data_IF_040630440786
#
_entry.id   IF_040630440786
#
_cell.length_a   1.000
_cell.length_b   1.000
_cell.length_c   1.000
_cell.angle_alpha   90.00
_cell.angle_beta   90.00
_cell.angle_gamma   90.00
#
_symmetry.space_group_name_H-M   'P 1'
#
loop_
_entity.id
_entity.type
_entity.pdbx_description
1 polymer ?
#
# COMPACT_ATOMS: atom_id res chain seq x y z
N UNK A 1 0.84 11.62 7.98
CA UNK A 1 -0.44 11.61 8.15
C UNK A 1 -1.06 12.74 8.60
N UNK A 2 -0.58 13.14 9.71
CA UNK A 2 -1.35 14.56 10.31
C UNK A 2 -1.30 16.09 9.42
N UNK A 3 0.22 16.29 8.91
CA UNK A 3 -0.03 17.22 7.77
C UNK A 3 0.11 17.40 6.17
N UNK A 4 -0.65 15.75 6.07
CA UNK A 4 -1.00 15.53 4.34
C UNK A 4 -2.64 16.01 4.52
N UNK A 5 -3.53 15.25 5.76
CA UNK A 5 -4.62 15.57 6.31
C UNK A 5 -4.44 17.15 6.35
N UNK A 6 -4.30 18.03 6.68
CA UNK A 6 -4.09 19.75 6.74
C UNK A 6 -4.30 20.80 5.29
N UNK A 7 -2.84 20.02 4.33
CA UNK A 7 -3.10 20.17 3.37
C UNK A 7 -4.22 19.92 2.48
N UNK A 8 -4.69 18.89 2.85
CA UNK A 8 -6.13 18.31 2.28
C UNK A 8 -7.56 19.02 2.50
N UNK A 9 -7.22 19.39 3.81
CA UNK A 9 -8.77 20.48 4.28
C UNK A 9 -8.38 22.15 4.48
N UNK A 10 -7.06 22.51 4.20
CA UNK A 10 -6.51 24.01 3.76
C UNK A 10 -7.04 23.68 2.05
N UNK A 11 -6.87 22.89 1.14
CA UNK A 11 -6.90 23.12 0.06
C UNK A 11 -8.55 22.72 -0.28
N UNK A 12 -9.44 22.10 0.36
CA UNK A 12 -11.00 22.10 0.43
C UNK A 12 -12.13 23.13 0.82
N UNK A 13 -10.81 23.85 1.84
CA UNK A 13 -11.20 25.71 2.32
C UNK A 13 -11.13 26.52 1.71
N UNK A 14 -10.01 26.73 0.39
CA UNK A 14 -10.13 27.60 -0.02
C UNK A 14 -11.53 28.20 -0.90
N UNK A 15 -12.15 29.19 -0.38
CA UNK A 15 -12.69 30.25 -1.47
C UNK A 15 -12.25 30.49 -2.05
N UNK A 16 -12.44 31.29 -3.53
CA UNK A 16 -11.63 31.70 -5.10
C UNK A 16 -11.09 32.97 -4.42
N UNK A 17 -11.58 34.18 -3.66
CA UNK A 17 -11.16 35.42 -3.33
C UNK A 17 -10.29 35.38 -2.58
N UNK A 18 -9.38 34.70 -1.29
CA UNK A 18 -8.38 34.46 -0.60
C UNK A 18 -6.57 34.96 -1.19
N UNK A 19 -6.27 34.01 -2.64
CA UNK A 19 -5.36 34.08 -2.97
C UNK A 19 -4.72 35.50 -4.03
N UNK A 20 -5.68 36.48 -4.20
CA UNK A 20 -5.56 37.18 -5.54
C UNK A 20 -5.35 38.47 -4.49
N UNK A 21 -5.91 38.44 -3.15
CA UNK A 21 -5.78 39.25 -2.11
C UNK A 21 -4.00 39.38 -1.60
N UNK A 22 -3.78 38.34 -1.37
CA UNK A 22 -2.50 38.31 -0.54
C UNK A 22 -1.44 38.53 -1.69
N UNK A 23 -1.31 38.08 -2.89
CA UNK A 23 -0.34 38.51 -3.44
C UNK A 23 -0.42 40.45 -3.89
N UNK A 24 -1.02 40.99 -3.60
CA UNK A 24 -0.98 42.49 -3.91
C UNK A 24 -0.35 42.97 -2.89
N UNK A 25 -0.56 42.66 -1.36
CA UNK A 25 0.17 43.19 -0.21
C UNK A 25 0.76 43.03 0.35
N UNK A 26 2.23 43.22 -0.14
CA UNK A 26 3.45 43.39 0.48
C UNK A 26 3.85 44.24 1.77
N UNK A 27 3.69 43.60 2.72
CA UNK A 27 4.69 44.01 3.95
C UNK A 27 5.03 43.26 4.69
N UNK A 28 6.30 43.27 5.26
CA UNK A 28 7.54 42.74 5.92
C UNK A 28 6.99 42.27 7.04
N UNK A 29 7.31 40.93 7.80
CA UNK A 29 7.77 40.41 8.83
C UNK A 29 8.21 38.92 8.41
N UNK A 30 9.19 38.62 8.94
CA UNK A 30 9.67 37.22 8.94
C UNK A 30 8.72 36.12 9.74
N UNK A 31 8.64 34.94 9.27
CA UNK A 31 9.07 33.97 10.48
C UNK A 31 8.79 32.62 9.16
N UNK A 32 9.47 31.52 9.16
CA UNK A 32 9.48 30.17 8.70
C UNK A 32 10.35 29.72 7.99
N UNK A 33 11.30 28.84 8.02
CA UNK A 33 11.97 27.77 7.43
C UNK A 33 13.38 27.91 6.98
N UNK A 34 14.55 28.09 7.69
CA UNK A 34 15.79 28.33 7.32
C UNK A 34 16.43 27.23 6.38
N UNK A 35 15.70 25.69 6.49
CA UNK A 35 16.16 24.35 5.94
C UNK A 35 16.31 24.64 4.26
N UNK A 36 15.09 25.03 3.44
CA UNK A 36 15.03 25.09 2.52
C UNK A 36 15.47 26.37 1.66
N UNK A 37 16.30 27.47 2.19
CA UNK A 37 16.47 28.40 1.99
C UNK A 37 18.23 28.44 1.28
N UNK A 38 18.54 27.28 1.84
CA UNK A 38 20.44 27.25 2.18
C UNK A 38 20.10 26.00 0.61
N UNK A 39 19.22 25.08 0.41
CA UNK A 39 19.43 24.27 -0.94
C UNK A 39 18.48 25.28 -2.33
N UNK A 40 17.86 26.34 -1.77
CA UNK A 40 17.17 27.52 -2.89
C UNK A 40 18.58 27.84 -3.46
N UNK A 41 19.27 28.33 -2.42
CA UNK A 41 20.46 29.65 -2.49
C UNK A 41 21.66 28.81 -3.65
N UNK A 42 21.78 27.40 -3.54
CA UNK A 42 22.93 27.23 -4.19
C UNK A 42 21.89 26.79 -5.55
N UNK A 43 21.16 26.46 -5.96
CA UNK A 43 20.52 26.63 -7.16
C UNK A 43 20.10 27.61 -8.15
N UNK A 44 20.25 29.13 -7.13
CA UNK A 44 19.81 30.35 -7.75
C UNK A 44 21.05 30.81 -8.25
N UNK A 45 21.89 30.89 -9.20
CA UNK A 45 22.87 31.63 -10.20
C UNK A 45 22.47 31.72 -11.52
N UNK A 46 21.13 32.04 -11.60
CA UNK A 46 20.64 32.27 -12.89
C UNK A 46 20.43 33.89 -13.37
N UNK A 47 21.35 34.20 -14.43
CA UNK A 47 20.97 35.61 -14.99
C UNK A 47 19.92 35.82 -15.71
N UNK A 48 19.50 36.89 -14.89
CA UNK A 48 17.78 36.89 -15.55
C UNK A 48 18.25 37.75 -16.95
N UNK A 49 18.31 37.06 -18.15
CA UNK A 49 17.72 37.72 -19.31
C UNK A 49 17.04 36.75 -20.15
N UNK A 50 15.38 37.41 -19.98
CA UNK A 50 14.65 36.86 -20.56
C UNK A 50 14.58 35.41 -21.67
N UNK A 51 14.01 34.37 -20.88
CA UNK A 51 13.78 33.19 -21.65
C UNK A 51 12.40 33.43 -21.22
N UNK A 52 11.25 32.57 -21.45
CA UNK A 52 10.10 32.10 -20.80
C UNK A 52 10.23 30.99 -19.66
N UNK A 53 9.21 31.49 -18.55
CA UNK A 53 9.23 30.64 -17.38
C UNK A 53 9.33 28.69 -17.93
N UNK A 54 9.11 28.31 -19.06
CA UNK A 54 8.78 27.06 -19.38
C UNK A 54 10.08 26.47 -19.72
N UNK A 55 11.13 27.63 -20.71
CA UNK A 55 12.64 27.12 -20.94
C UNK A 55 13.44 26.82 -19.98
N UNK A 56 13.49 28.17 -18.82
CA UNK A 56 13.98 27.74 -17.72
C UNK A 56 13.64 26.73 -16.70
N UNK A 57 12.54 26.17 -16.32
CA UNK A 57 11.59 24.46 -16.15
C UNK A 57 12.52 23.72 -16.87
N UNK A 58 13.02 23.56 -18.11
CA UNK A 58 13.48 22.36 -18.66
C UNK A 58 14.37 22.82 -18.74
N UNK A 59 15.47 23.71 -18.72
CA UNK A 59 16.98 23.84 -18.42
C UNK A 59 17.12 23.63 -17.39
N UNK A 60 16.78 24.14 -15.80
CA UNK A 60 16.81 23.53 -14.54
C UNK A 60 16.54 22.20 -14.54
N UNK A 61 15.98 21.13 -14.92
CA UNK A 61 15.48 20.15 -15.05
C UNK A 61 16.61 19.59 -15.62
N UNK A 62 18.13 19.20 -15.35
CA UNK A 62 19.13 18.62 -15.90
C UNK A 62 19.07 16.92 -16.17
N UNK A 63 18.17 16.45 -17.18
CA UNK A 63 17.71 15.06 -16.94
C UNK A 63 18.94 14.19 -17.01
N UNK A 64 19.92 14.58 -17.02
CA UNK A 64 21.33 13.71 -17.01
C UNK A 64 21.50 13.55 -15.02
N UNK A 65 21.55 14.86 -14.59
CA UNK A 65 21.25 14.58 -13.00
C UNK A 65 20.14 13.77 -12.44
N UNK A 66 19.16 14.13 -13.12
CA UNK A 66 17.86 12.78 -12.76
C UNK A 66 18.57 11.72 -12.85
N UNK A 67 18.71 11.22 -14.33
CA UNK A 67 19.00 9.38 -14.67
C UNK A 67 20.40 9.30 -13.91
N UNK A 68 21.03 10.31 -13.65
CA UNK A 68 22.51 10.10 -12.50
C UNK A 68 21.81 9.55 -11.20
N UNK A 69 21.17 10.04 -10.24
CA UNK A 69 20.25 9.65 -9.22
C UNK A 69 19.63 9.00 -9.00
N UNK A 70 18.99 8.49 -10.27
CA UNK A 70 18.16 7.12 -10.73
C UNK A 70 18.74 6.13 -10.80
N UNK A 71 19.80 6.16 -11.59
CA UNK A 71 21.48 5.22 -11.32
C UNK A 71 22.17 4.84 -10.49
N UNK A 72 22.19 5.93 -9.22
CA UNK A 72 22.58 5.39 -8.16
C UNK A 72 21.92 4.66 -7.37
N UNK A 73 20.71 5.34 -7.24
CA UNK A 73 19.20 4.01 -5.93
C UNK A 73 18.97 3.20 -6.96
N UNK A 74 19.60 2.82 -8.01
CA UNK A 74 19.27 1.37 -8.86
C UNK A 74 20.71 0.51 -8.58
N UNK A 75 21.84 1.29 -8.08
CA UNK A 75 22.97 0.95 -7.86
C UNK A 75 22.97 0.43 -6.15
N UNK A 76 22.50 1.24 -5.32
CA UNK A 76 22.46 0.89 -4.12
C UNK A 76 20.98 -0.01 -3.64
N UNK A 77 19.88 -0.45 -4.34
CA UNK A 77 19.02 -1.01 -4.26
C UNK A 77 18.13 -0.51 -3.68
N UNK A 78 16.59 -0.87 -3.88
CA UNK A 78 15.11 0.20 -3.65
C UNK A 78 15.02 -0.14 -2.48
N UNK A 79 14.61 0.74 -1.25
CA UNK A 79 13.81 1.11 -0.39
C UNK A 79 12.41 0.72 -0.15
N UNK A 80 12.13 0.50 0.61
CA UNK A 80 10.43 0.86 0.97
C UNK A 80 10.01 2.42 0.70
N UNK A 81 10.99 3.37 1.39
CA UNK A 81 10.23 4.58 1.49
C UNK A 81 10.34 5.04 -0.02
N UNK A 82 11.44 4.60 -0.89
CA UNK A 82 11.90 4.88 -2.37
C UNK A 82 10.62 4.67 -3.28
N UNK A 83 10.05 3.55 -2.76
CA UNK A 83 8.90 3.00 -4.12
C UNK A 83 7.65 3.67 -3.14
N UNK A 84 7.54 4.62 -2.10
CA UNK A 84 6.02 5.10 -1.41
C UNK A 84 6.85 6.56 -2.42
N UNK A 85 7.82 7.08 -2.94
CA UNK A 85 8.14 7.89 -3.43
C UNK A 85 8.03 8.38 -4.65
N UNK A 86 8.07 7.27 -5.52
CA UNK A 86 7.90 6.88 -6.65
C UNK A 86 6.46 6.59 -6.61
N UNK A 87 5.27 5.96 -5.76
CA UNK A 87 4.16 5.98 -6.03
C UNK A 87 3.31 7.68 -6.19
N UNK A 88 3.76 7.98 -5.28
CA UNK A 88 3.52 9.78 -4.75
C UNK A 88 4.02 10.71 -5.73
N UNK A 89 5.30 10.45 -6.63
CA UNK A 89 5.41 10.81 -7.77
C UNK A 89 4.26 10.52 -8.98
N UNK A 90 4.28 9.32 -9.06
CA UNK A 90 2.82 9.10 -9.80
C UNK A 90 1.24 9.62 -9.72
N UNK A 91 1.23 9.81 -8.86
CA UNK A 91 -0.07 10.04 -8.07
C UNK A 91 0.06 11.41 -8.35
N UNK A 92 0.56 12.27 -8.30
CA UNK A 92 0.75 13.87 -8.55
C UNK A 92 0.97 13.82 -10.07
N UNK A 93 1.86 13.23 -10.50
CA UNK A 93 1.80 13.47 -12.12
C UNK A 93 0.76 12.80 -12.84
N UNK A 94 -0.25 12.14 -12.30
CA UNK A 94 -1.83 11.49 -12.53
C UNK A 94 -2.38 12.72 -12.50
N UNK A 95 -2.53 12.95 -11.23
CA UNK A 95 -3.40 14.46 -10.44
C UNK A 95 -3.54 15.91 -11.72
N UNK A 96 -2.26 15.56 -11.88
CA UNK A 96 -1.79 17.19 -13.37
C UNK A 96 -2.32 17.25 -14.37
N UNK A 97 -2.46 15.46 -14.82
CA UNK A 97 -3.14 15.11 -16.22
C UNK A 97 -4.51 15.22 -16.29
N UNK A 98 -5.01 14.57 -15.18
CA UNK A 98 -6.34 14.63 -14.56
C UNK A 98 -6.95 16.11 -14.77
N UNK A 99 -6.41 17.10 -13.85
CA UNK A 99 -6.77 18.65 -14.22
C UNK A 99 -6.84 19.11 -15.55
N UNK A 100 -6.24 18.69 -16.18
CA UNK A 100 -6.31 19.52 -17.55
C UNK A 100 -7.09 18.83 -18.30
N UNK A 101 -7.09 17.62 -18.21
CA UNK A 101 -8.30 16.98 -18.73
C UNK A 101 -9.64 17.10 -18.22
N UNK A 102 -9.91 16.87 -17.61
CA UNK A 102 -11.42 17.54 -16.92
C UNK A 102 -11.29 18.53 -16.03
N UNK A 103 -12.01 18.34 -14.61
CA UNK A 103 -11.95 19.57 -14.10
C UNK A 103 -11.11 19.54 -12.61
N UNK A 104 -11.05 20.03 -11.57
CA UNK A 104 -9.99 19.84 -9.91
C UNK A 104 -11.24 18.88 -9.50
N UNK A 105 -13.05 19.42 -9.75
CA UNK A 105 -13.40 18.22 -8.46
C UNK A 105 -13.68 16.64 -8.81
N UNK A 106 -13.77 16.57 -10.05
CA UNK A 106 -13.67 15.08 -10.68
C UNK A 106 -12.59 14.59 -10.68
N UNK A 107 -11.51 15.54 -11.05
CA UNK A 107 -9.84 14.83 -10.89
C UNK A 107 -9.72 14.51 -9.37
N UNK A 108 -9.85 15.51 -8.30
CA UNK A 108 -9.89 15.01 -7.35
C UNK A 108 -10.55 13.38 -6.80
N UNK A 109 -11.66 13.06 -6.97
CA UNK A 109 -12.36 12.17 -7.22
C UNK A 109 -11.45 10.77 -7.75
N UNK A 110 -11.29 10.95 -9.41
CA UNK A 110 -10.74 9.97 -9.57
C UNK A 110 -9.20 9.63 -8.99
N UNK A 111 -8.54 10.72 -9.00
CA UNK A 111 -7.32 10.37 -8.00
C UNK A 111 -7.35 9.74 -6.60
N UNK A 112 -8.23 10.26 -6.28
CA UNK A 112 -9.18 9.33 -4.53
C UNK A 112 -9.04 8.04 -5.28
N UNK A 113 -9.95 7.36 -6.04
CA UNK A 113 -10.31 6.22 -6.37
C UNK A 113 -9.29 5.56 -6.70
N UNK A 114 -8.11 5.69 -7.41
CA UNK A 114 -7.06 5.14 -7.62
C UNK A 114 -6.24 5.36 -6.61
N UNK A 115 -6.19 6.26 -5.68
CA UNK A 115 -5.22 6.04 -4.80
C UNK A 115 -6.09 4.70 -3.58
N UNK A 116 -7.19 4.62 -3.36
CA UNK A 116 -7.90 3.65 -2.67
C UNK A 116 -7.03 1.97 -3.38
N UNK A 117 -7.21 2.17 -4.52
CA UNK A 117 -7.08 0.98 -5.40
C UNK A 117 -5.82 0.74 -5.22
N UNK A 118 -4.82 1.42 -5.33
CA UNK A 118 -2.91 1.49 -5.57
C UNK A 118 -3.16 1.09 -3.53
N UNK A 119 -3.27 1.72 -2.79
CA UNK A 119 -3.50 1.05 -1.16
C UNK A 119 -3.91 -0.32 -1.27
N UNK A 120 -4.73 -0.91 -1.64
CA UNK A 120 -4.82 -2.09 -1.75
C UNK A 120 -3.29 -3.17 -2.16
N UNK A 121 -2.99 -2.72 -3.51
CA UNK A 121 -1.86 -3.38 -3.86
C UNK A 121 -0.45 -2.71 -3.10
N UNK A 122 -0.45 -1.41 -2.49
CA UNK A 122 0.36 -1.18 -1.66
C UNK A 122 0.75 -2.39 -0.16
N UNK A 123 -0.46 -2.43 0.45
CA UNK A 123 -0.81 -3.16 1.67
C UNK A 123 -0.29 -4.88 1.28
N UNK A 124 -0.84 -4.92 0.07
CA UNK A 124 -0.39 -6.49 -0.99
C UNK A 124 1.22 -6.68 -0.71
N UNK A 125 1.91 -5.48 -1.22
CA UNK A 125 3.09 -5.54 -1.67
C UNK A 125 4.37 -5.71 0.00
N UNK A 126 3.82 -4.88 0.73
CA UNK A 126 4.48 -5.16 2.01
C UNK A 126 4.19 -6.48 2.61
N UNK A 127 2.91 -7.22 2.59
CA UNK A 127 2.85 -8.45 3.13
C UNK A 127 3.57 -9.34 2.27
N UNK A 128 3.45 -9.65 1.01
CA UNK A 128 4.49 -10.60 0.51
C UNK A 128 5.76 -9.81 0.65
N UNK A 129 6.82 -8.79 0.40
CA UNK A 129 7.56 -8.63 1.11
C UNK A 129 8.22 -9.10 2.58
N UNK A 130 7.21 -8.61 3.60
CA UNK A 130 7.50 -9.12 4.80
C UNK A 130 7.70 -10.92 4.76
N UNK A 131 6.41 -11.67 3.75
CA UNK A 131 6.99 -12.75 3.95
C UNK A 131 8.23 -13.16 2.90
N UNK A 132 8.64 -12.86 2.26
CA UNK A 132 9.82 -12.75 1.55
C UNK A 132 11.21 -12.38 2.39
N UNK A 133 10.81 -11.47 3.03
CA UNK A 133 12.23 -10.74 4.04
C UNK A 133 13.61 -11.49 4.29
N UNK A 134 13.24 -13.10 4.74
CA UNK A 134 14.66 -13.87 4.89
C UNK A 134 15.63 -13.53 3.53
N UNK A 135 14.33 -13.85 2.73
CA UNK A 135 14.80 -14.38 1.16
C UNK A 135 15.14 -13.13 0.05
N UNK A 136 14.81 -11.77 0.38
CA UNK A 136 15.17 -10.35 -0.01
C UNK A 136 16.39 -10.33 0.18
N UNK A 137 16.84 -10.44 1.30
CA UNK A 137 18.52 -9.93 2.19
C UNK A 137 19.15 -10.99 1.31
N UNK A 138 19.05 -12.05 0.61
CA UNK A 138 20.12 -12.96 -0.06
C UNK A 138 20.47 -12.32 -1.45
N UNK A 139 19.42 -11.37 -2.39
CA UNK A 139 19.45 -11.15 -3.30
C UNK A 139 20.40 -9.92 -3.40
N UNK A 140 21.13 -9.50 -3.83
CA UNK A 140 22.21 -8.70 -4.19
C UNK A 140 21.01 -7.21 -3.95
N UNK A 141 20.36 -7.60 -5.03
CA UNK A 141 19.68 -6.20 -5.77
C UNK A 141 18.12 -5.85 -4.84
N UNK A 142 18.11 -6.85 -4.34
CA UNK A 142 16.93 -6.73 -3.38
C UNK A 142 17.15 -6.62 -1.77
N UNK A 143 18.33 -6.49 -1.40
CA UNK A 143 19.08 -6.30 0.15
C UNK A 143 18.51 -5.79 0.66
N UNK A 144 18.62 -4.22 0.09
CA UNK A 144 18.28 -2.89 0.95
C UNK A 144 16.41 -2.86 1.29
N UNK A 145 15.88 -3.55 0.19
CA UNK A 145 14.50 -3.88 0.18
C UNK A 145 13.61 -4.94 1.56
N UNK A 146 14.89 -5.70 1.28
CA UNK A 146 14.57 -7.02 2.60
C UNK A 146 14.87 -6.68 3.77
N UNK A 147 15.92 -5.73 4.24
CA UNK A 147 16.49 -4.83 5.26
C UNK A 147 15.52 -3.97 5.67
N UNK A 148 14.63 -2.87 4.79
CA UNK A 148 13.93 -2.09 4.98
C UNK A 148 12.10 -2.83 5.71
N UNK A 149 12.46 -4.07 5.31
CA UNK A 149 10.95 -4.86 5.26
C UNK A 149 11.57 -5.63 7.06
N UNK A 150 12.49 -6.35 7.32
CA UNK A 150 12.86 -6.80 8.54
C UNK A 150 13.10 -5.71 9.38
N UNK A 151 13.47 -4.20 9.46
CA UNK A 151 13.19 -3.18 10.29
C UNK A 151 11.99 -2.55 10.70
N UNK A 152 10.99 -2.61 9.64
CA UNK A 152 9.73 -2.39 10.08
C UNK A 152 8.95 -3.36 10.64
N UNK A 153 9.95 -4.96 10.72
CA UNK A 153 8.99 -5.68 11.33
C UNK A 153 9.21 -5.88 12.61
N UNK A 154 10.58 -5.47 12.98
CA UNK A 154 11.28 -5.59 14.02
C UNK A 154 10.62 -4.13 15.05
N UNK A 155 10.60 -3.17 14.03
CA UNK A 155 10.21 -1.81 14.72
C UNK A 155 8.52 -2.32 15.02
N UNK A 156 7.51 -2.57 14.64
CA UNK A 156 6.29 -2.97 14.84
C UNK A 156 6.56 -4.07 16.26
N UNK A 157 6.99 -5.40 16.34
CA UNK A 157 7.27 -6.45 17.24
C UNK A 157 8.14 -5.34 18.50
N UNK A 158 8.91 -4.15 18.79
CA UNK A 158 9.17 -3.66 19.57
C UNK A 158 8.34 -2.41 19.79
N UNK A 159 7.81 -2.10 19.61
CA UNK A 159 6.38 -1.31 19.70
C UNK A 159 5.29 -2.24 20.63
N UNK A 160 5.06 -3.74 20.19
CA UNK A 160 4.15 -4.46 20.62
C UNK A 160 5.06 -4.83 22.29
N UNK A 161 6.83 -5.35 22.13
CA UNK A 161 7.36 -5.97 23.22
C UNK A 161 7.89 -4.97 24.55
N UNK A 162 8.04 -3.78 23.85
CA UNK A 162 8.33 -2.68 25.13
C UNK A 162 7.66 -1.99 25.72
N UNK A 163 6.54 -2.33 25.40
CA UNK A 163 5.22 -2.24 26.77
C UNK A 163 5.38 -0.44 27.17
N UNK A 164 5.88 -0.20 26.06
CA UNK A 164 5.94 1.83 26.11
C UNK A 164 4.42 2.42 26.56
N UNK A 165 3.75 2.28 28.03
CA UNK A 165 2.20 2.57 28.14
C UNK A 165 1.26 1.74 27.26
N UNK A 166 0.86 0.69 27.27
CA UNK A 166 -0.51 -0.05 26.90
C UNK A 166 -1.34 0.55 27.24
N UNK A 167 -1.39 1.75 27.10
CA UNK A 167 -2.83 3.03 27.20
C UNK A 167 -3.60 2.90 25.71
N UNK A 168 -3.06 2.17 24.36
CA UNK A 168 -3.28 3.35 23.30
C UNK A 168 -3.69 1.39 22.43
N UNK A 169 -3.28 0.69 22.84
CA UNK A 169 -3.06 -0.37 21.33
C UNK A 169 -4.25 -1.24 21.46
N UNK A 170 -5.09 -0.55 21.09
CA UNK A 170 -6.18 -1.85 19.87
C UNK A 170 -6.60 -1.08 19.20
N UNK A 171 -6.06 -1.60 17.74
CA UNK A 171 -6.34 -0.76 16.97
C UNK A 171 -7.75 -1.08 15.85
N UNK A 172 -7.96 0.51 15.53
CA UNK A 172 -10.14 0.25 15.01
C UNK A 172 -10.27 -0.38 13.61
N UNK A 173 -9.43 -1.56 13.50
CA UNK A 173 -9.96 -2.28 12.68
C UNK A 173 -10.69 -4.05 13.55
N UNK A 174 -10.03 -3.78 15.03
CA UNK A 174 -10.48 -5.08 15.57
C UNK A 174 -11.45 -4.38 17.00
N UNK A 175 -12.30 -3.97 16.24
CA UNK A 175 -13.90 -2.77 16.97
C UNK A 175 -13.82 -3.74 18.18
N UNK A 176 -14.20 -4.77 18.11
CA UNK A 176 -14.41 -5.74 19.47
C UNK A 176 -13.71 -5.83 20.91
N UNK A 177 -12.00 -6.04 20.36
CA UNK A 177 -11.20 -5.81 21.18
C UNK A 177 -11.00 -4.44 21.59
N UNK A 178 -11.36 -3.54 21.09
CA UNK A 178 -11.29 -2.15 21.19
C UNK A 178 -12.11 -1.59 22.27
N UNK A 179 -13.39 -2.17 22.11
CA UNK A 179 -14.57 -1.62 22.62
C UNK A 179 -14.29 -2.51 24.20
N UNK A 180 -13.79 -4.03 24.30
CA UNK A 180 -13.32 -4.50 25.27
C UNK A 180 -12.21 -4.06 26.22
N UNK A 181 -10.98 -3.27 25.53
CA UNK A 181 -10.09 -2.63 26.45
C UNK A 181 -10.67 -1.55 27.15
N UNK A 182 -11.60 -0.61 26.33
CA UNK A 182 -12.10 0.48 26.60
C UNK A 182 -12.78 0.30 28.22
N UNK A 183 -13.66 -0.58 27.95
CA UNK A 183 -14.23 -1.28 29.16
C UNK A 183 -13.37 -2.00 30.40
N UNK A 184 -12.62 -2.91 29.96
CA UNK A 184 -11.87 -3.02 31.02
C UNK A 184 -11.02 -2.14 31.42
N UNK A 185 -9.97 -1.06 31.12
CA UNK A 185 -9.66 -0.04 31.33
C UNK A 185 -10.30 0.68 32.24
N UNK A 186 -11.58 1.20 31.79
CA UNK A 186 -12.41 2.10 32.95
C UNK A 186 -13.19 1.67 34.07
N UNK A 187 -12.95 -0.01 33.67
CA UNK A 187 -13.28 -0.65 35.11
C UNK A 187 -12.28 -1.37 36.20
N UNK A 188 -11.01 -1.36 35.92
CA UNK A 188 -9.82 -1.99 36.45
C UNK A 188 -8.81 -1.05 36.03
N UNK A 189 -8.62 -0.30 36.92
CA UNK A 189 -7.08 0.29 37.86
C UNK A 189 -6.53 -0.25 38.49
N UNK A 190 -4.82 -0.20 37.76
CA UNK A 190 -3.85 -0.62 38.37
C UNK A 190 -3.08 0.27 38.96
N UNK A 191 -2.50 0.72 40.28
CA UNK A 191 -2.51 1.53 40.86
C UNK A 191 -0.25 1.17 40.47
N UNK A 192 0.13 2.38 39.91
CA UNK A 192 1.58 2.51 39.91
C UNK A 192 2.50 1.88 40.81
N UNK A 193 2.14 2.12 42.15
CA UNK A 193 3.39 1.77 43.33
C UNK A 193 3.20 0.71 43.89
N UNK A 194 1.98 0.10 44.27
CA UNK A 194 1.71 -1.10 44.64
C UNK A 194 1.67 -2.39 43.62
N UNK A 195 0.95 -2.27 42.69
CA UNK A 195 0.72 -3.20 41.44
C UNK A 195 -0.84 -4.14 42.01
N UNK A 196 -1.58 -3.60 42.84
CA UNK A 196 -2.88 -3.99 43.21
C UNK A 196 -3.94 -3.30 42.06
N UNK A 197 -4.92 -4.43 41.71
CA UNK A 197 -5.84 -3.88 40.67
C UNK A 197 -6.93 -3.57 41.65
N UNK A 198 -7.86 -3.11 41.44
CA UNK A 198 -8.87 -2.13 42.03
C UNK A 198 -9.79 -1.96 40.83
N UNK A 199 -11.36 -2.58 40.97
CA UNK A 199 -12.39 -2.43 40.60
C UNK A 199 -13.35 -1.49 40.72
N UNK A 200 -13.24 -0.33 39.55
CA UNK A 200 -14.09 1.00 39.96
C UNK A 200 -15.04 0.88 38.97
N UNK A 201 -16.23 -0.08 39.03
CA UNK A 201 -17.63 -0.06 38.30
C UNK A 201 -18.88 -0.03 39.26
N UNK A 202 -20.07 0.36 38.67
CA UNK A 202 -20.96 0.21 39.75
C UNK A 202 -21.59 -0.48 40.07
N UNK A 203 -21.24 -1.76 39.71
CA UNK A 203 -21.24 -3.20 40.11
C UNK A 203 -20.55 -3.25 41.88
N UNK A 204 -19.19 -2.95 41.01
CA UNK A 204 -17.81 -3.01 42.67
C UNK A 204 -18.67 -1.94 43.67
N UNK A 205 -19.14 -0.79 43.06
CA UNK A 205 -19.69 0.16 43.97
C UNK A 205 -20.58 -0.32 44.74
N UNK A 206 -21.90 -1.34 44.13
CA UNK A 206 -22.83 -1.80 44.55
C UNK A 206 -22.58 -2.97 45.53
N UNK A 207 -21.78 -3.70 45.40
CA UNK A 207 -20.76 -4.84 46.32
C UNK A 207 -20.41 -4.10 47.56
N UNK A 208 -19.93 -3.40 47.55
CA UNK A 208 -18.57 -2.43 48.88
C UNK A 208 -20.33 -2.03 49.61
N UNK A 209 -21.29 -1.65 48.91
CA UNK A 209 -22.16 -1.70 50.52
C UNK A 209 -23.44 -2.48 50.81
N UNK A 210 -22.56 -3.92 50.37
CA UNK A 210 -23.73 -4.74 51.15
C UNK A 210 -23.05 -5.24 52.16
N UNK A 211 -23.89 -5.98 53.23
CA UNK A 211 -23.81 -6.89 54.29
C UNK A 211 -22.31 -7.98 54.06
N UNK A 212 -21.34 -7.72 54.97
CA UNK A 212 -20.39 -9.21 55.35
C UNK A 212 -20.64 -10.27 54.53
N UNK A 213 -22.09 -11.05 55.36
CA UNK A 213 -22.39 -11.63 54.79
C UNK A 213 -23.36 -12.45 53.25
N UNK A 214 -23.37 -11.28 52.94
CA UNK A 214 -24.19 -11.10 51.02
C UNK A 214 -22.48 -10.64 50.18
N UNK A 215 -21.93 -10.62 51.11
CA UNK A 215 -19.96 -9.72 50.03
C UNK A 215 -19.21 -11.28 49.88
N UNK A 216 -19.25 -12.39 50.89
CA UNK A 216 -18.78 -13.59 50.69
C UNK A 216 -19.32 -14.56 49.55
N UNK A 217 -20.66 -14.17 49.35
CA UNK A 217 -21.38 -14.74 48.05
C UNK A 217 -20.99 -14.35 46.37
N UNK A 218 -21.57 -12.97 46.79
CA UNK A 218 -20.94 -12.71 45.68
C UNK A 218 -20.13 -12.07 44.85
N UNK A 219 -19.01 -11.64 45.83
CA UNK A 219 -16.94 -11.71 45.26
C UNK A 219 -17.03 -12.50 44.59
N UNK A 220 -16.99 -13.99 44.87
CA UNK A 220 -16.23 -14.98 43.77
C UNK A 220 -16.77 -15.08 42.28
N UNK A 221 -18.45 -15.01 42.64
CA UNK A 221 -19.28 -14.72 41.44
C UNK A 221 -19.03 -13.89 40.64
N UNK A 222 -18.85 -12.46 40.88
CA UNK A 222 -18.49 -11.00 40.52
C UNK A 222 -16.88 -11.36 39.74
N UNK A 223 -15.99 -11.85 40.49
CA UNK A 223 -14.93 -11.91 39.59
C UNK A 223 -14.44 -13.44 38.63
N UNK A 224 -15.37 -13.97 39.40
CA UNK A 224 -15.67 -15.08 37.55
C UNK A 224 -15.97 -14.80 36.41
N UNK A 225 -16.99 -13.68 36.79
CA UNK A 225 -17.63 -13.45 35.60
C UNK A 225 -16.61 -12.18 35.01
N UNK A 226 -15.94 -11.35 35.50
CA UNK A 226 -14.93 -10.06 35.12
C UNK A 226 -13.49 -10.50 34.45
N UNK A 227 -13.27 -11.93 34.94
CA UNK A 227 -11.46 -12.15 35.14
C UNK A 227 -11.78 -13.24 33.65
N UNK A 228 -13.05 -14.17 33.78
CA UNK A 228 -13.53 -15.45 33.28
C UNK A 228 -13.88 -15.27 32.22
N UNK A 229 -15.50 -14.93 32.54
CA UNK A 229 -16.33 -15.16 31.61
C UNK A 229 -15.94 -13.93 30.67
N UNK A 230 -16.05 -12.87 31.34
CA UNK A 230 -16.13 -11.85 30.17
C UNK A 230 -14.73 -11.91 29.05
N UNK A 231 -13.23 -11.98 29.32
CA UNK A 231 -12.28 -11.65 28.99
C UNK A 231 -12.54 -13.00 27.73
N UNK A 232 -13.11 -14.26 27.76
CA UNK A 232 -13.08 -15.34 27.08
C UNK A 232 -14.41 -15.08 25.95
N UNK A 233 -15.41 -14.61 26.41
CA UNK A 233 -16.27 -14.13 25.86
C UNK A 233 -16.12 -13.19 24.41
N UNK A 234 -15.39 -12.02 25.07
CA UNK A 234 -14.71 -11.39 24.12
C UNK A 234 -13.66 -11.67 23.08
N UNK A 235 -12.63 -12.68 23.58
CA UNK A 235 -11.49 -13.35 22.51
C UNK A 235 -12.80 -14.31 21.82
N UNK A 236 -13.17 -15.25 22.25
CA UNK A 236 -13.83 -16.11 21.05
C UNK A 236 -14.89 -15.27 19.99
N UNK A 237 -15.44 -13.75 20.39
CA UNK A 237 -15.86 -13.04 19.13
C UNK A 237 -15.01 -12.27 18.43
N UNK A 238 -13.97 -12.19 19.20
CA UNK A 238 -12.38 -11.46 18.30
C UNK A 238 -12.13 -12.33 17.22
N UNK A 239 -11.86 -13.70 17.86
CA UNK A 239 -11.39 -14.69 17.07
C UNK A 239 -12.02 -15.15 15.84
N UNK A 240 -13.74 -15.44 16.30
CA UNK A 240 -14.51 -15.41 15.20
C UNK A 240 -14.94 -14.35 14.22
N UNK A 241 -14.77 -13.09 14.18
CA UNK A 241 -14.41 -11.56 13.69
C UNK A 241 -13.64 -11.77 12.58
N UNK A 242 -11.72 -12.23 13.50
CA UNK A 242 -10.89 -12.14 12.98
C UNK A 242 -11.05 -12.82 11.67
N UNK A 243 -11.88 -14.60 11.90
CA UNK A 243 -12.12 -15.17 10.78
C UNK A 243 -12.83 -14.81 9.05
N UNK A 244 -13.84 -13.88 10.32
CA UNK A 244 -15.24 -13.35 9.11
C UNK A 244 -15.15 -12.68 8.59
N UNK A 245 -14.43 -11.81 9.00
CA UNK A 245 -14.15 -9.81 8.80
C UNK A 245 -13.53 -9.70 7.28
N UNK A 246 -12.61 -10.61 6.97
CA UNK A 246 -11.99 -10.64 5.58
C UNK A 246 -13.55 -10.82 4.62
N UNK A 247 -14.54 -12.39 4.78
CA UNK A 247 -14.91 -12.61 4.17
C UNK A 247 -16.76 -11.53 3.88
N UNK A 248 -16.78 -10.70 5.27
CA UNK A 248 -17.40 -10.04 5.29
C UNK A 248 -17.52 -8.77 4.35
N UNK A 249 -16.14 -8.26 4.85
CA UNK A 249 -16.27 -6.59 3.96
C UNK A 249 -15.84 -7.29 2.37
N UNK A 250 -15.36 -8.31 2.14
CA UNK A 250 -15.41 -8.78 0.40
C UNK A 250 -16.97 -8.88 -0.12
N UNK A 251 -17.81 -9.09 0.63
CA UNK A 251 -19.10 -9.40 0.46
C UNK A 251 -19.92 -8.05 0.50
N UNK A 252 -19.73 -7.24 1.64
CA UNK A 252 -20.31 -6.36 1.70
C UNK A 252 -19.67 -5.03 0.44
N UNK A 253 -18.25 -5.09 0.36
CA UNK A 253 -18.10 -4.05 -0.66
C UNK A 253 -18.30 -4.35 -2.21
N UNK A 254 -17.97 -5.87 -2.41
CA UNK A 254 -18.73 -6.53 -3.58
C UNK A 254 -19.62 -6.88 -4.30
N UNK A 255 -20.65 -7.53 -3.12
CA UNK A 255 -22.18 -7.45 -3.92
C UNK A 255 -23.29 -6.52 -3.12
N UNK A 256 -23.15 -5.93 -1.82
CA UNK A 256 -24.04 -4.60 -1.05
C UNK A 256 -23.72 -3.49 -1.28
N UNK A 257 -22.33 -3.01 -1.55
CA UNK A 257 -21.64 -1.86 -1.42
C UNK A 257 -21.31 -1.38 -2.85
N UNK A 258 -22.14 -1.81 -3.98
CA UNK A 258 -22.31 -2.03 -5.30
C UNK A 258 -22.02 -0.45 -5.76
N UNK A 259 -23.09 0.13 -5.12
CA UNK A 259 -23.67 1.45 -5.20
C UNK A 259 -22.86 2.46 -4.89
N UNK A 260 -21.79 2.29 -3.89
CA UNK A 260 -20.96 2.99 -3.06
C UNK A 260 -19.58 3.39 -3.53
N UNK A 261 -19.51 1.65 -3.64
CA UNK A 261 -18.03 1.59 -4.13
C UNK A 261 -17.45 1.67 -5.35
N UNK A 262 -16.81 2.55 -5.99
CA UNK A 262 -16.31 2.48 -7.57
C UNK A 262 -16.01 1.03 -7.99
N UNK A 263 -16.34 0.73 -9.77
CA UNK A 263 -15.72 -0.39 -10.15
C UNK A 263 -14.33 -0.47 -10.03
N UNK A 264 -13.54 0.12 -10.16
CA UNK A 264 -12.18 0.04 -9.91
C UNK A 264 -11.51 -0.65 -8.62
N UNK A 265 -11.90 0.00 -7.43
CA UNK A 265 -11.63 -0.59 -6.16
C UNK A 265 -11.93 -2.11 -6.27
N UNK A 266 -13.62 -2.26 -6.48
CA UNK A 266 -13.83 -3.50 -6.49
C UNK A 266 -13.23 -4.66 -7.39
N UNK A 267 -12.83 -4.18 -8.70
CA UNK A 267 -11.82 -5.12 -9.06
C UNK A 267 -11.02 -5.52 -8.49
N UNK A 268 -9.77 -4.32 -8.28
CA UNK A 268 -8.77 -4.47 -7.81
C UNK A 268 -8.63 -5.40 -6.60
N UNK A 269 -9.88 -4.93 -5.83
CA UNK A 269 -9.42 -5.80 -4.35
C UNK A 269 -10.36 -6.90 -4.93
N UNK A 270 -11.24 -7.88 -5.59
CA UNK A 270 -11.44 -9.19 -5.94
C UNK A 270 -10.51 -9.92 -6.39
N UNK A 271 -9.96 -8.87 -7.31
CA UNK A 271 -8.66 -9.62 -7.99
C UNK A 271 -7.51 -10.31 -7.12
N UNK A 272 -7.10 -9.08 -6.33
CA UNK A 272 -6.62 -9.46 -4.94
C UNK A 272 -6.59 -11.18 -4.54
N UNK A 273 -7.87 -11.01 -3.69
CA UNK A 273 -8.32 -12.35 -3.07
C UNK A 273 -8.39 -13.42 -4.20
N UNK A 274 -8.89 -13.44 -5.34
CA UNK A 274 -8.22 -14.59 -6.40
C UNK A 274 -7.00 -15.16 -6.60
N UNK A 275 -6.22 -13.83 -6.90
CA UNK A 275 -4.72 -14.34 -6.80
C UNK A 275 -3.94 -14.39 -5.61
N UNK A 276 -4.25 -14.06 -4.16
CA UNK A 276 -4.11 -14.79 -3.02
C UNK A 276 -4.17 -16.18 -3.21
N UNK A 277 -5.41 -16.96 -3.35
CA UNK A 277 -5.15 -18.50 -3.65
C UNK A 277 -4.09 -19.13 -4.54
N UNK A 278 -3.61 -18.34 -5.11
CA UNK A 278 -2.53 -18.92 -6.19
C UNK A 278 -1.29 -18.40 -5.66
N UNK A 279 -1.10 -17.40 -5.33
CA UNK A 279 0.43 -17.23 -4.92
C UNK A 279 0.57 -17.92 -3.35
N UNK A 280 -0.19 -18.29 -2.36
CA UNK A 280 -0.54 -19.09 -1.39
C UNK A 280 0.30 -20.43 -2.02
N UNK A 281 0.25 -20.94 -3.11
CA UNK A 281 0.77 -21.95 -3.26
C UNK A 281 1.99 -21.78 -3.88
N UNK A 282 2.27 -20.61 -4.62
CA UNK A 282 3.98 -20.19 -4.78
C UNK A 282 4.78 -20.18 -3.42
N UNK A 283 4.28 -19.42 -2.72
CA UNK A 283 4.54 -19.04 -1.11
C UNK A 283 5.08 -20.48 -0.65
N UNK A 284 4.24 -21.69 -0.91
CA UNK A 284 4.85 -22.21 0.16
C UNK A 284 5.33 -23.38 -0.95
N UNK A 285 5.77 -23.52 -1.83
CA UNK A 285 6.78 -23.99 -2.65
C UNK A 285 8.11 -23.24 -2.59
N UNK A 286 7.95 -21.82 -2.45
CA UNK A 286 9.34 -21.08 -2.28
C UNK A 286 10.09 -21.42 -0.58
N UNK A 287 9.07 -21.14 0.28
CA UNK A 287 9.81 -21.85 1.86
C UNK A 287 10.03 -22.99 1.56
N UNK A 288 9.33 -24.35 1.24
CA UNK A 288 10.08 -25.61 1.31
C UNK A 288 11.35 -25.47 0.39
N UNK A 289 11.13 -24.56 -0.77
CA UNK A 289 12.77 -24.78 -1.49
C UNK A 289 13.89 -23.98 -0.81
N UNK A 290 13.67 -22.90 -0.34
CA UNK A 290 14.25 -22.29 0.65
C UNK A 290 14.65 -23.06 2.25
N UNK A 291 14.02 -24.04 2.68
CA UNK A 291 14.18 -25.19 3.69
C UNK A 291 15.18 -25.99 3.45
N UNK A 292 14.98 -26.75 2.01
CA UNK A 292 16.03 -27.72 1.17
C UNK A 292 17.34 -27.49 1.30
N UNK A 293 17.42 -26.07 0.86
CA UNK A 293 18.61 -25.18 0.20
C UNK A 293 19.40 -25.23 1.63
N UNK A 294 18.48 -24.23 2.72
CA UNK A 294 19.07 -23.83 3.44
C UNK A 294 19.32 -25.04 4.86
N UNK A 295 18.49 -25.95 5.10
CA UNK A 295 18.74 -26.75 6.21
C UNK A 295 19.89 -28.39 5.54
N UNK A 296 19.19 -28.69 4.36
CA UNK A 296 19.66 -29.92 3.90
C UNK A 296 20.62 -30.32 3.02
N UNK A 297 21.19 -28.74 1.46
CA UNK A 297 22.19 -28.95 0.76
C UNK A 297 23.27 -28.31 1.63
N UNK A 298 22.97 -27.17 2.35
CA UNK A 298 24.23 -26.03 3.47
C UNK A 298 24.48 -27.32 4.31
N UNK A 299 24.09 -28.02 5.18
CA UNK A 299 24.78 -29.13 5.95
C UNK A 299 25.46 -30.06 5.20
N UNK A 300 25.14 -30.58 4.39
CA UNK A 300 25.86 -31.70 3.22
C UNK A 300 26.91 -30.89 2.87
N UNK A 301 26.90 -29.24 2.37
CA UNK A 301 28.22 -28.94 1.82
C UNK A 301 28.73 -28.53 3.40
N UNK A 302 28.65 -28.25 3.99
CA UNK A 302 29.76 -27.80 4.96
C UNK A 302 30.54 -29.30 5.27
N UNK A 303 29.88 -30.43 5.30
CA UNK A 303 30.53 -31.80 5.87
C UNK A 303 31.07 -31.93 4.33
N UNK A 304 30.61 -31.86 3.30
CA UNK A 304 31.41 -32.15 1.95
C UNK A 304 32.71 -31.74 1.92
N UNK A 305 32.94 -30.50 2.07
CA UNK A 305 33.93 -29.54 2.06
C UNK A 305 34.85 -29.91 3.07
N UNK A 306 34.60 -30.81 3.94
CA UNK A 306 35.74 -31.42 4.94
C UNK A 306 36.35 -32.76 4.19
N UNK A 307 35.56 -33.03 3.07
CA UNK A 307 35.64 -34.43 3.21
C UNK A 307 35.95 -34.50 1.52
N UNK A 308 36.70 -33.57 0.53
CA UNK A 308 36.49 -33.46 -0.55
C UNK A 308 36.24 -34.05 -2.04
N UNK A 309 35.49 -34.89 -1.48
CA UNK A 309 34.98 -35.57 -2.73
C UNK A 309 33.39 -35.77 -3.68
N UNK A 310 32.77 -34.42 -2.91
CA UNK A 310 31.29 -34.13 -3.42
C UNK A 310 30.88 -32.81 -3.75
N UNK A 311 31.61 -32.14 -3.20
CA UNK A 311 31.40 -30.61 -2.66
C UNK A 311 30.68 -29.89 -4.48
N UNK A 312 31.66 -30.20 -5.13
CA UNK A 312 31.44 -29.46 -6.62
C UNK A 312 29.87 -29.56 -7.18
N UNK A 313 29.39 -30.70 -7.05
CA UNK A 313 28.08 -31.60 -7.03
C UNK A 313 26.55 -30.31 -6.63
N UNK A 314 27.21 -30.64 -5.03
CA UNK A 314 26.09 -30.02 -4.20
C UNK A 314 26.42 -28.68 -3.73
N UNK A 315 27.39 -27.78 -4.53
CA UNK A 315 27.90 -25.94 -5.14
C UNK A 315 26.91 -25.79 -5.73
N UNK A 316 26.81 -26.62 -7.27
CA UNK A 316 25.87 -26.60 -8.23
C UNK A 316 24.24 -26.67 -8.00
N UNK A 317 23.84 -27.93 -7.37
CA UNK A 317 22.40 -27.68 -6.65
C UNK A 317 21.98 -26.43 -6.13
N UNK A 318 22.97 -26.20 -5.14
CA UNK A 318 22.57 -24.90 -3.97
C UNK A 318 22.80 -23.69 -4.82
N UNK A 319 23.52 -23.71 -5.64
CA UNK A 319 23.65 -22.07 -6.59
C UNK A 319 22.03 -22.36 -8.07
N UNK A 320 21.60 -23.30 -8.81
CA UNK A 320 20.87 -23.53 -9.09
C UNK A 320 19.49 -23.95 -8.74
N UNK A 321 19.44 -23.88 -7.15
CA UNK A 321 18.27 -23.50 -6.44
C UNK A 321 18.36 -21.84 -5.91
N UNK A 322 19.44 -21.80 -5.34
CA UNK A 322 19.11 -19.70 -5.70
C UNK A 322 18.56 -19.60 -7.18
N UNK A 323 19.04 -19.93 -7.74
CA UNK A 323 18.64 -18.84 -9.42
C UNK A 323 17.23 -19.42 -9.13
N UNK A 324 16.77 -20.77 -9.27
CA UNK A 324 15.17 -20.76 -8.95
C UNK A 324 14.61 -19.74 -8.09
N UNK A 325 14.73 -19.84 -7.03
CA UNK A 325 14.53 -19.02 -6.20
C UNK A 325 14.23 -17.57 -6.19
N UNK A 326 15.53 -17.08 -6.50
CA UNK A 326 15.30 -15.56 -7.20
C UNK A 326 14.51 -15.53 -8.23
N UNK A 327 14.11 -16.41 -9.17
CA UNK A 327 14.04 -16.42 -10.66
C UNK A 327 12.27 -15.51 -9.91
N UNK A 328 11.82 -16.95 -9.20
CA UNK A 328 10.20 -17.13 -8.90
C UNK A 328 9.99 -15.72 -7.72
N UNK A 329 11.02 -15.27 -6.89
CA UNK A 329 10.39 -14.19 -6.10
C UNK A 329 10.35 -12.87 -6.94
N UNK A 330 11.56 -12.65 -8.28
CA UNK A 330 11.17 -11.73 -9.18
C UNK A 330 10.09 -11.65 -9.86
N UNK A 331 10.23 -12.44 -10.46
CA UNK A 331 8.55 -12.82 -11.18
C UNK A 331 7.38 -12.55 -10.13
N UNK A 332 7.54 -12.90 -8.79
CA UNK A 332 5.98 -12.70 -8.13
C UNK A 332 6.13 -10.97 -8.10
N UNK A 333 7.04 -10.51 -7.40
CA UNK A 333 6.86 -9.21 -6.96
C UNK A 333 7.08 -8.02 -8.19
N UNK A 334 7.70 -8.64 -9.39
CA UNK A 334 7.42 -7.73 -10.45
C UNK A 334 5.94 -7.72 -11.18
N UNK A 335 4.99 -8.51 -10.53
CA UNK A 335 3.61 -8.97 -10.91
C UNK A 335 3.06 -8.25 -9.88
N UNK A 336 3.80 -7.94 -9.09
CA UNK A 336 2.70 -7.18 -7.73
C UNK A 336 2.90 -5.90 -7.85
N UNK A 337 3.94 -5.32 -8.74
CA UNK A 337 4.31 -3.77 -8.66
C UNK A 337 3.57 -3.65 -10.12
N UNK A 338 3.38 -4.55 -11.15
CA UNK A 338 2.55 -4.71 -12.44
C UNK A 338 0.89 -4.51 -12.25
N UNK A 339 0.06 -5.20 -10.76
CA UNK A 339 -0.66 -4.86 -10.45
C UNK A 339 -1.10 -3.27 -9.66
N UNK A 340 0.13 -2.81 -8.99
CA UNK A 340 0.29 -1.60 -8.15
C UNK A 340 0.15 -0.53 -9.42
N UNK A 341 0.92 -0.91 -10.15
CA UNK A 341 1.25 0.62 -11.04
C UNK A 341 -0.22 1.19 -12.08
N UNK A 342 -0.70 -0.29 -12.80
CA UNK A 342 -2.38 -0.22 -12.87
C UNK A 342 -2.97 -0.18 -12.41
N UNK A 343 -3.14 0.09 -10.76
CA UNK A 343 -4.22 0.39 -9.69
C UNK A 343 -4.04 2.50 -9.57
N UNK A 344 -2.59 2.39 -9.56
CA UNK A 344 -2.45 3.92 -9.61
C UNK A 344 -2.59 4.75 -10.53
N UNK A 345 -2.55 4.21 -12.13
CA UNK A 345 -2.79 4.49 -13.16
C UNK A 345 -4.70 4.61 -13.44
N UNK A 346 -4.86 3.96 -12.52
CA UNK A 346 -6.52 3.23 -12.66
C UNK A 346 -6.74 2.86 -13.53
N UNK A 347 -6.19 1.69 -14.30
CA UNK A 347 -6.35 1.07 -15.17
C UNK A 347 -6.01 -0.15 -14.66
N UNK A 348 -7.13 -1.31 -15.94
CA UNK A 348 -7.06 -2.56 -15.37
C UNK A 348 -5.92 -3.29 -16.60
N UNK A 349 -5.73 -4.84 -15.87
CA UNK A 349 -5.09 -5.99 -16.55
C UNK A 349 -5.53 -6.60 -17.32
N UNK A 350 -5.35 -7.59 -17.73
CA UNK A 350 -6.55 -8.56 -18.60
C UNK A 350 -5.33 -10.24 -18.30
N UNK A 351 -5.45 -11.23 -17.35
CA UNK A 351 -4.78 -12.39 -16.92
C UNK A 351 -6.25 -13.26 -17.47
N UNK A 352 -6.16 -14.40 -18.27
CA UNK A 352 -7.57 -14.97 -19.14
C UNK A 352 -8.46 -15.74 -17.64
N UNK A 353 -7.61 -16.32 -16.86
CA UNK A 353 -7.94 -17.39 -15.61
C UNK A 353 -8.54 -16.18 -14.71
N UNK A 354 -7.73 -15.29 -13.88
CA UNK A 354 -8.23 -14.58 -12.56
C UNK A 354 -9.27 -13.64 -13.24
N UNK A 355 -9.25 -12.79 -14.28
CA UNK A 355 -9.98 -11.70 -14.35
C UNK A 355 -11.53 -12.24 -15.00
N UNK A 356 -11.62 -13.25 -15.63
CA UNK A 356 -12.75 -14.32 -15.88
C UNK A 356 -13.68 -14.04 -14.72
N UNK A 357 -12.80 -14.77 -13.69
CA UNK A 357 -13.25 -15.28 -11.93
C UNK A 357 -13.68 -14.15 -11.54
N UNK A 358 -12.79 -13.02 -11.79
CA UNK A 358 -12.65 -11.58 -11.13
C UNK A 358 -14.22 -11.16 -11.52
N UNK A 359 -14.66 -11.03 -12.85
CA UNK A 359 -15.67 -10.54 -13.35
C UNK A 359 -16.90 -11.23 -13.16
N UNK A 360 -17.01 -12.26 -12.87
CA UNK A 360 -18.26 -13.40 -12.54
C UNK A 360 -18.48 -12.51 -11.09
N UNK A 361 -17.49 -12.45 -10.42
CA UNK A 361 -18.27 -12.10 -9.06
C UNK A 361 -18.49 -10.51 -8.72
N UNK A 362 -18.21 -9.87 -9.23
CA UNK A 362 -18.53 -8.17 -9.64
C UNK A 362 -19.33 -7.94 -10.51
N UNK A 363 -19.49 -8.21 -11.43
CA UNK A 363 -19.87 -7.68 -13.06
C UNK A 363 -19.32 -7.45 -13.71
N UNK A 364 -19.89 -6.73 -15.11
CA UNK A 364 -19.38 -5.73 -16.05
C UNK A 364 -19.33 -4.19 -15.68
N UNK A 365 -18.28 -3.49 -16.39
CA UNK A 365 -18.03 -2.61 -16.08
C UNK A 365 -19.10 -1.45 -16.28
N UNK A 366 -19.69 -0.32 -15.61
CA UNK A 366 -20.09 0.77 -16.20
C UNK A 366 -19.43 1.73 -16.93
N UNK A 367 -20.19 1.08 -18.46
CA UNK A 367 -19.23 2.54 -19.47
C UNK A 367 -19.87 4.18 -19.11
N UNK A 368 -21.00 4.80 -18.97
CA UNK A 368 -21.39 5.83 -18.73
C UNK A 368 -20.82 6.29 -17.29
N UNK A 369 -19.83 5.76 -16.35
CA UNK A 369 -19.58 6.07 -15.32
C UNK A 369 -17.84 6.88 -15.61
N UNK A 370 -17.68 8.07 -15.52
CA UNK A 370 -15.87 8.18 -15.45
C UNK A 370 -15.23 8.13 -14.33
N UNK A 371 -15.61 7.83 -13.01
CA UNK A 371 -15.31 7.11 -12.09
C UNK A 371 -14.89 5.37 -12.02
N UNK A 372 -15.33 4.63 -13.09
CA UNK A 372 -15.10 3.23 -13.32
C UNK A 372 -13.64 3.33 -14.19
N UNK A 373 -12.79 4.25 -13.93
CA UNK A 373 -11.24 3.76 -14.34
C UNK A 373 -11.01 3.70 -15.88
N UNK A 374 -9.91 3.02 -16.11
CA UNK A 374 -9.54 2.88 -17.62
C UNK A 374 -10.58 2.18 -18.52
N UNK A 375 -10.20 1.47 -19.53
CA UNK A 375 -10.93 0.73 -20.44
C UNK A 375 -10.69 -0.59 -20.36
N UNK A 376 -11.77 -1.41 -20.15
CA UNK A 376 -11.95 -3.09 -20.05
C UNK A 376 -12.20 -3.86 -21.78
N UNK A 377 -11.45 -3.67 -22.51
CA UNK A 377 -11.39 -3.85 -23.95
C UNK A 377 -11.55 -5.22 -24.18
N UNK A 378 -11.54 -6.43 -23.60
CA UNK A 378 -11.87 -7.85 -23.64
C UNK A 378 -13.29 -7.88 -23.16
N UNK A 379 -13.98 -6.84 -22.20
CA UNK A 379 -15.40 -6.94 -21.95
C UNK A 379 -16.53 -6.42 -23.33
N UNK A 380 -15.71 -5.75 -24.18
CA UNK A 380 -16.15 -5.16 -25.51
C UNK A 380 -16.04 -6.14 -26.68
N UNK A 381 -15.08 -6.69 -26.41
CA UNK A 381 -14.71 -8.15 -27.87
C UNK A 381 -15.17 -9.21 -27.67
N UNK A 382 -15.74 -9.43 -26.20
CA UNK A 382 -16.71 -10.34 -25.85
C UNK A 382 -18.29 -10.13 -26.32
N UNK A 383 -18.77 -9.27 -26.58
CA UNK A 383 -19.90 -8.62 -27.35
C UNK A 383 -19.87 -8.70 -28.39
N UNK A 384 -18.72 -8.15 -29.52
CA UNK A 384 -19.07 -8.28 -30.99
C UNK A 384 -17.66 -9.15 -31.49
N UNK A 385 -16.94 -10.16 -30.92
CA UNK A 385 -16.28 -11.15 -31.71
C UNK A 385 -16.14 -12.23 -30.98
N UNK A 386 -16.83 -13.37 -31.71
CA UNK A 386 -16.78 -15.00 -31.13
C UNK A 386 -15.23 -15.66 -32.10
N UNK A 387 -14.21 -15.04 -32.79
CA UNK A 387 -13.45 -14.97 -33.63
C UNK A 387 -11.97 -14.87 -33.36
N UNK A 388 -11.84 -13.76 -32.73
CA UNK A 388 -9.95 -13.13 -32.56
C UNK A 388 -9.68 -13.41 -30.99
N UNK A 389 -9.09 -14.72 -31.48
CA UNK A 389 -8.11 -14.91 -30.20
C UNK A 389 -6.27 -14.32 -29.84
N UNK A 390 -6.40 -13.00 -30.32
CA UNK A 390 -5.52 -11.91 -29.95
C UNK A 390 -5.68 -11.31 -28.61
N UNK A 391 -4.92 -12.03 -27.64
CA UNK A 391 -4.61 -11.78 -26.14
C UNK A 391 -3.76 -10.54 -25.77
N UNK A 392 -4.89 -9.38 -25.98
CA UNK A 392 -3.60 -7.96 -25.59
C UNK A 392 -3.28 -8.31 -24.03
N UNK A 393 -2.18 -8.18 -23.73
CA UNK A 393 -1.68 -7.91 -22.16
C UNK A 393 -2.36 -6.51 -21.28
N UNK A 394 -2.55 -5.99 -22.42
CA UNK A 394 -2.62 -4.11 -22.04
C UNK A 394 -3.31 -3.71 -22.59
N UNK A 395 -4.37 -3.13 -21.22
CA UNK A 395 -5.14 -1.86 -21.32
C UNK A 395 -5.33 -0.54 -20.59
N UNK A 396 -4.72 0.19 -21.43
CA UNK A 396 -3.65 1.15 -20.34
C UNK A 396 -4.07 2.76 -21.05
N UNK A 397 -2.90 3.62 -20.81
CA UNK A 397 -2.94 5.17 -21.42
C UNK A 397 -2.19 4.77 -23.05
N UNK A 398 -1.16 4.02 -23.29
CA UNK A 398 -0.96 3.61 -24.42
C UNK A 398 -1.69 2.38 -24.93
N UNK A 399 -2.43 1.82 -24.21
CA UNK A 399 -3.09 0.72 -25.09
C UNK A 399 -4.75 1.20 -24.77
N UNK A 400 -5.20 1.51 -25.93
CA UNK A 400 -6.63 2.29 -26.70
C UNK A 400 -7.24 1.14 -27.07
N UNK A 401 -8.22 0.32 -26.48
CA UNK A 401 -8.68 -0.05 -27.23
C UNK A 401 -9.40 0.30 -28.46
N UNK A 402 -9.30 0.13 -29.79
CA UNK A 402 -10.11 0.18 -31.08
C UNK A 402 -10.17 1.92 -31.50
N UNK A 403 -9.82 3.25 -30.82
CA UNK A 403 -9.50 4.23 -31.01
C UNK A 403 -8.38 5.26 -30.52
N UNK A 404 -7.44 5.67 -31.32
CA UNK A 404 -6.29 6.93 -31.50
C UNK A 404 -6.18 7.20 -29.83
N UNK A 405 -4.93 6.66 -29.55
CA UNK A 405 -4.41 7.27 -28.33
C UNK A 405 -4.32 9.14 -28.31
N UNK A 406 -4.98 9.85 -27.59
CA UNK A 406 -5.02 11.28 -27.32
C UNK A 406 -3.65 11.66 -27.45
N UNK A 407 -3.11 10.94 -26.06
CA UNK A 407 -1.85 11.51 -25.81
C UNK A 407 -0.63 11.64 -26.85
N UNK A 408 -0.80 10.68 -27.96
CA UNK A 408 0.30 10.41 -28.64
C UNK A 408 -0.29 11.56 -29.68
N UNK A 409 -1.47 12.38 -29.96
CA UNK A 409 -2.08 13.45 -30.85
C UNK A 409 -1.90 14.51 -30.07
N UNK A 410 -1.60 14.63 -28.76
CA UNK A 410 -1.49 15.70 -28.29
C UNK A 410 0.07 16.13 -28.53
N UNK A 411 1.06 15.18 -27.72
CA UNK A 411 2.65 15.05 -28.30
C UNK A 411 3.18 15.15 -29.51
N UNK A 412 2.56 14.38 -30.74
CA UNK A 412 2.51 14.96 -31.85
C UNK A 412 2.52 16.44 -32.36
N UNK A 413 1.13 16.97 -31.98
CA UNK A 413 1.11 18.43 -32.25
C UNK A 413 2.07 19.26 -31.61
N UNK A 414 2.34 19.19 -30.90
CA UNK A 414 3.62 19.58 -29.93
C UNK A 414 5.02 19.55 -30.99
N UNK A 415 5.03 18.02 -31.30
CA UNK A 415 6.57 18.20 -31.88
C UNK A 415 6.22 18.94 -33.23
N UNK A 416 5.30 18.36 -34.28
CA UNK A 416 4.63 19.24 -35.15
C UNK A 416 4.80 20.67 -35.21
N UNK A 417 4.35 21.38 -34.09
CA UNK A 417 4.33 22.56 -34.13
C UNK A 417 5.62 23.40 -34.28
N UNK A 418 6.75 22.77 -32.95
CA UNK A 418 8.00 22.78 -33.03
C UNK A 418 9.22 22.98 -33.89
N UNK A 419 8.56 21.12 -34.97
CA UNK A 419 9.43 21.54 -36.00
C UNK A 419 8.73 22.39 -37.12
N UNK A 420 7.75 22.99 -37.60
CA UNK A 420 7.18 23.54 -38.27
C UNK A 420 8.01 25.27 -37.72
N UNK A 421 8.51 25.47 -36.53
CA UNK A 421 9.12 26.31 -36.21
C UNK A 421 10.57 26.39 -36.68
N UNK A 422 10.70 25.00 -36.54
CA UNK A 422 12.41 25.46 -36.92
C UNK A 422 12.75 25.24 -38.45
N UNK A 423 11.72 25.12 -39.56
CA UNK A 423 11.74 25.25 -40.84
C UNK A 423 10.77 26.52 -41.35
#
# INVERSE_FOLDING_TARGET
MLNSLKLLLILLNMDIETPLKQFTSVNHSSIIFQPFQNYVNSLVVVNLNSESPFEVWIQTVNLKSILGALRQQIQDGLTLNDIENIIFFLVIFRFIVLIVRYNLKTSVYITLIGLCAGYLWYRHLIDITLMYRQMLVKIPYLQNFGASAIELESNSQSILSNGVNLGSDVHWYNPGKLVYYAVIKGIIQTDSETGIQYYIDPISMIISNLSEASKIKVLPVYYKIYNTIIPRFFETISEFWNQLSGIAAYAMITRIGKRYCPYLIRWHWTFLLIIGFVEQILIYFLYRLMYFQEVIIQERLFIATANDSSASNLIFQFNALTGVLTFCILVHLCSIFFGLFHAIGGQYFYFPFLVENTELHIGPRPKNSIYSGGQTAWQDEKRDNNRSRNLKIWYGWFGSGTNKIWIFSFLKKIIDDNIKKLF
#
